data_IF_897030620489
#
_entry.id   IF_897030620489
#
_cell.length_a   1.000
_cell.length_b   1.000
_cell.length_c   1.000
_cell.angle_alpha   90.00
_cell.angle_beta   90.00
_cell.angle_gamma   90.00
#
_symmetry.space_group_name_H-M   'P 1'
#
loop_
_entity.id
_entity.type
_entity.pdbx_description
1 polymer ?
#
# COMPACT_ATOMS: atom_id res chain seq x y z
N UNK A 1 35.84 -4.29 6.24
CA UNK A 1 35.46 -3.17 5.29
C UNK A 1 34.02 -3.41 4.81
N UNK A 2 32.89 -3.04 4.12
CA UNK A 2 31.76 -3.58 3.69
C UNK A 2 32.34 -3.17 2.28
N UNK A 3 32.00 -3.87 0.93
CA UNK A 3 31.88 -3.34 -0.13
C UNK A 3 30.87 -2.95 -0.56
N UNK A 4 30.47 -1.88 -1.47
CA UNK A 4 29.42 -0.79 -2.08
C UNK A 4 28.17 -2.28 -2.37
N UNK A 5 28.54 -3.26 -3.06
CA UNK A 5 27.50 -4.24 -3.34
C UNK A 5 27.07 -4.81 -1.94
N UNK A 6 27.79 -5.16 -1.20
CA UNK A 6 27.05 -5.84 -0.07
C UNK A 6 26.58 -4.70 0.85
N UNK A 7 26.84 -3.30 0.73
CA UNK A 7 25.55 -2.24 1.29
C UNK A 7 24.45 -2.00 0.84
N UNK A 8 24.63 -2.69 -1.01
CA UNK A 8 23.37 -2.48 -1.33
C UNK A 8 22.72 -3.30 -1.38
N UNK A 9 22.98 -4.66 -0.93
CA UNK A 9 22.17 -5.58 -0.65
C UNK A 9 21.50 -5.64 0.78
N UNK A 10 22.26 -4.88 1.64
CA UNK A 10 21.97 -4.93 2.95
C UNK A 10 20.84 -3.92 2.95
N UNK A 11 20.72 -2.98 2.63
CA UNK A 11 19.81 -1.55 2.05
C UNK A 11 18.48 -2.82 1.39
N UNK A 12 18.62 -3.22 0.52
CA UNK A 12 17.52 -3.81 -0.45
C UNK A 12 17.01 -4.87 0.38
N UNK A 13 17.78 -6.03 1.13
CA UNK A 13 17.11 -6.69 2.81
C UNK A 13 16.39 -5.67 3.29
N UNK A 14 16.87 -4.31 3.75
CA UNK A 14 16.19 -3.93 5.19
C UNK A 14 14.63 -3.55 4.47
N UNK A 15 14.69 -2.92 3.00
CA UNK A 15 13.51 -2.29 2.07
C UNK A 15 12.53 -4.02 2.04
N UNK A 16 12.92 -4.98 1.94
CA UNK A 16 11.87 -5.97 1.37
C UNK A 16 11.66 -6.35 2.47
N UNK A 17 12.26 -6.05 3.97
CA UNK A 17 12.00 -6.70 5.57
C UNK A 17 10.90 -5.66 5.85
N UNK A 18 10.83 -4.28 5.51
CA UNK A 18 9.99 -3.78 6.11
C UNK A 18 8.86 -3.45 5.11
N UNK A 19 9.03 -3.98 4.08
CA UNK A 19 7.60 -4.10 2.72
C UNK A 19 6.86 -5.41 3.08
N UNK A 20 7.59 -6.52 3.63
CA UNK A 20 7.49 -7.31 3.81
C UNK A 20 6.23 -7.18 5.22
N UNK A 21 6.30 -7.09 5.73
CA UNK A 21 6.04 -6.33 7.71
C UNK A 21 4.80 -5.48 7.37
N UNK A 22 5.05 -4.94 6.17
CA UNK A 22 3.35 -3.75 6.68
C UNK A 22 2.26 -5.01 5.66
N UNK A 23 3.37 -5.17 4.30
CA UNK A 23 2.00 -6.29 3.73
C UNK A 23 1.53 -7.17 4.90
N UNK A 24 2.15 -7.82 5.46
CA UNK A 24 1.45 -8.64 6.34
C UNK A 24 0.39 -8.17 7.50
N UNK A 25 1.15 -6.97 7.66
CA UNK A 25 0.42 -6.24 9.20
C UNK A 25 -1.14 -5.50 8.47
N UNK A 26 -1.10 -5.63 7.21
CA UNK A 26 -2.22 -4.40 6.17
C UNK A 26 -2.92 -5.11 5.82
N UNK A 27 -2.38 -6.06 5.10
CA UNK A 27 -3.02 -7.10 3.82
C UNK A 27 -4.22 -7.89 4.35
N UNK A 28 -4.50 -8.32 5.63
CA UNK A 28 -5.79 -9.18 6.13
C UNK A 28 -6.53 -8.10 6.44
N UNK A 29 -6.15 -6.72 6.61
CA UNK A 29 -6.90 -5.68 7.32
C UNK A 29 -7.89 -5.02 5.92
N UNK A 30 -7.23 -5.31 4.81
CA UNK A 30 -7.21 -4.37 3.96
C UNK A 30 -8.39 -5.61 3.07
N UNK A 31 -8.00 -6.80 2.99
CA UNK A 31 -8.98 -7.64 2.78
C UNK A 31 -10.21 -7.76 3.48
N UNK A 32 -10.36 -7.58 4.37
CA UNK A 32 -11.30 -7.73 5.32
C UNK A 32 -12.31 -6.37 4.98
N UNK A 33 -11.72 -5.01 5.13
CA UNK A 33 -12.02 -3.72 4.86
C UNK A 33 -12.70 -3.73 3.43
N UNK A 34 -12.18 -4.49 2.08
CA UNK A 34 -12.99 -4.68 1.08
C UNK A 34 -14.04 -5.70 1.01
N UNK A 35 -14.22 -6.44 1.43
CA UNK A 35 -15.23 -7.64 1.92
C UNK A 35 -16.47 -6.85 2.70
N UNK A 36 -16.03 -6.17 3.74
CA UNK A 36 -17.42 -5.45 4.46
C UNK A 36 -17.51 -4.05 3.79
N UNK A 37 -16.83 -3.64 2.94
CA UNK A 37 -17.37 -2.55 2.47
C UNK A 37 -18.23 -2.94 1.03
N UNK A 38 -17.72 -3.75 0.35
CA UNK A 38 -18.75 -4.47 -0.86
C UNK A 38 -20.31 -4.85 0.10
N UNK A 39 -20.13 -5.81 1.17
CA UNK A 39 -21.55 -6.34 2.21
C UNK A 39 -22.08 -4.93 2.22
N UNK A 40 -21.56 -3.65 2.50
CA UNK A 40 -22.31 -2.38 2.87
C UNK A 40 -22.66 -1.54 2.00
N UNK A 41 -21.95 -1.55 0.87
CA UNK A 41 -22.07 -0.65 -0.71
C UNK A 41 -21.61 0.17 -0.55
N UNK A 42 -20.35 0.47 0.35
CA UNK A 42 -19.77 1.32 0.10
C UNK A 42 -18.48 0.75 -0.45
N UNK A 43 -18.51 -0.59 -1.19
CA UNK A 43 -17.05 -0.78 -1.95
C UNK A 43 -18.10 -1.13 -3.47
N UNK A 44 -17.93 -0.71 -4.49
CA UNK A 44 -18.39 -1.38 -5.70
C UNK A 44 -18.40 -3.00 -5.81
N UNK A 45 -19.76 -3.56 -6.00
CA UNK A 45 -19.03 -5.00 -6.32
C UNK A 45 -18.27 -5.74 -7.34
N UNK A 46 -18.07 -4.82 -8.27
CA UNK A 46 -17.39 -5.46 -9.58
C UNK A 46 -15.84 -4.84 -9.18
N UNK A 47 -15.39 -4.42 -8.03
CA UNK A 47 -14.00 -3.99 -7.86
C UNK A 47 -13.60 -4.99 -7.73
N UNK A 48 -12.71 -4.96 -8.45
CA UNK A 48 -11.55 -6.42 -8.66
C UNK A 48 -10.76 -6.27 -7.44
N UNK A 49 -10.89 -7.50 -6.63
CA UNK A 49 -10.08 -7.39 -5.37
C UNK A 49 -8.64 -7.97 -5.91
N UNK A 50 -8.04 -8.57 -6.57
CA UNK A 50 -6.80 -8.75 -6.64
C UNK A 50 -6.05 -7.58 -7.13
N UNK A 51 -6.69 -6.85 -8.07
CA UNK A 51 -6.32 -5.50 -8.82
C UNK A 51 -6.25 -4.89 -7.45
N UNK A 52 -7.03 -4.28 -6.54
CA UNK A 52 -6.87 -3.72 -5.36
C UNK A 52 -6.06 -4.09 -4.15
N UNK A 53 -5.60 -5.36 -3.97
CA UNK A 53 -4.49 -5.77 -3.13
C UNK A 53 -3.16 -5.96 -3.93
N UNK A 54 -3.00 -5.80 -5.28
CA UNK A 54 -1.85 -6.05 -6.27
C UNK A 54 -1.39 -4.31 -6.11
N UNK A 55 -2.02 -3.24 -6.16
CA UNK A 55 -2.16 -1.79 -6.25
C UNK A 55 -1.74 -2.09 -4.97
N UNK A 56 -2.25 -2.18 -3.35
CA UNK A 56 -1.86 -1.64 -1.97
C UNK A 56 -0.26 -2.15 -2.13
N UNK A 57 -0.24 -3.83 -2.41
CA UNK A 57 1.08 -3.71 -2.11
C UNK A 57 1.82 -2.83 -2.93
N UNK A 58 1.80 -2.65 -4.21
CA UNK A 58 2.72 -1.45 -5.03
C UNK A 58 2.93 -0.53 -4.45
N UNK A 59 1.54 0.43 -3.22
CA UNK A 59 2.11 1.50 -2.92
C UNK A 59 2.58 1.25 -1.69
N UNK A 60 2.70 -0.34 -0.85
CA UNK A 60 3.59 -0.32 -0.15
C UNK A 60 5.12 -0.67 -0.16
N UNK A 61 5.13 -0.80 -1.52
CA UNK A 61 6.63 -1.03 -2.19
C UNK A 61 7.84 0.23 -2.65
N UNK A 62 6.67 0.76 -2.98
CA UNK A 62 6.55 2.24 -3.92
C UNK A 62 7.13 3.43 -2.75
N UNK A 63 6.21 3.45 -1.69
CA UNK A 63 6.57 4.38 -0.13
C UNK A 63 8.12 3.30 0.29
N UNK A 64 8.27 2.41 0.63
CA UNK A 64 9.56 2.10 0.96
C UNK A 64 10.56 2.06 -0.35
N UNK A 65 10.83 2.27 -1.07
CA UNK A 65 11.35 2.38 -2.30
C UNK A 65 11.79 4.13 -2.25
N UNK A 66 10.95 4.82 -2.40
CA UNK A 66 10.83 6.23 -2.03
C UNK A 66 11.65 6.87 -1.39
N UNK A 67 11.50 6.16 -0.11
CA UNK A 67 12.65 6.71 1.30
C UNK A 67 13.60 5.86 1.28
N UNK A 68 13.63 4.86 0.63
CA UNK A 68 15.16 4.14 0.49
C UNK A 68 16.20 4.94 -0.76
N UNK A 69 15.42 5.77 -1.53
CA UNK A 69 15.92 5.99 -2.43
C UNK A 69 16.72 7.47 -2.34
N UNK A 70 16.11 8.11 -1.19
CA UNK A 70 16.06 9.54 -0.33
C UNK A 70 17.14 9.10 0.57
N UNK A 71 17.32 8.44 1.01
CA UNK A 71 18.08 7.78 2.06
C UNK A 71 17.87 8.40 3.74
N UNK A 72 15.84 8.24 3.59
CA UNK A 72 15.03 9.09 4.44
C UNK A 72 13.85 7.97 5.00
N UNK A 73 13.98 7.25 5.92
CA UNK A 73 12.90 6.18 6.23
C UNK A 73 11.84 7.00 6.88
N UNK A 74 11.97 8.65 7.52
CA UNK A 74 10.67 9.05 7.72
C UNK A 74 10.16 9.71 7.07
N UNK A 75 10.24 9.32 5.51
CA UNK A 75 9.83 10.02 4.57
C UNK A 75 8.14 8.96 4.40
N UNK A 76 8.18 7.37 4.85
CA UNK A 76 7.52 6.23 4.88
C UNK A 76 6.43 7.34 5.52
N UNK A 77 6.85 7.74 7.13
CA UNK A 77 5.35 7.60 7.72
C UNK A 77 5.13 9.35 7.68
N UNK A 78 5.63 10.14 6.82
CA UNK A 78 5.29 11.33 6.38
C UNK A 78 4.07 11.16 5.12
N UNK A 79 4.38 10.13 4.78
CA UNK A 79 3.67 10.45 2.83
C UNK A 79 2.86 9.50 3.25
N UNK A 80 2.73 8.10 4.38
CA UNK A 80 1.71 7.11 4.09
C UNK A 80 -0.09 7.80 4.19
N UNK A 81 -0.08 8.65 5.41
CA UNK A 81 -1.43 9.06 5.68
C UNK A 81 -2.35 9.63 4.34
N UNK A 82 -1.26 10.26 3.33
CA UNK A 82 -1.98 11.21 2.24
C UNK A 82 -2.23 9.53 0.99
N UNK A 83 -1.00 9.23 1.08
CA UNK A 83 -1.03 8.05 0.09
C UNK A 83 -2.54 7.07 0.56
N UNK A 84 -2.26 6.77 1.62
CA UNK A 84 -3.44 5.80 2.15
C UNK A 84 -5.64 6.44 1.80
N UNK A 85 -5.45 7.43 2.29
CA UNK A 85 -6.66 8.19 1.93
C UNK A 85 -6.70 8.41 0.63
N UNK A 86 -6.04 8.45 0.03
CA UNK A 86 -6.23 8.74 -1.90
C UNK A 86 -6.52 7.08 -2.15
N UNK A 87 -5.96 6.09 -1.67
CA UNK A 87 -6.20 4.36 -1.99
C UNK A 87 -7.48 4.15 -1.53
N UNK A 88 -7.75 4.80 -0.49
CA UNK A 88 -8.95 4.55 0.29
C UNK A 88 -10.31 5.00 -0.70
N UNK A 89 -10.14 6.05 -0.83
CA UNK A 89 -11.30 6.45 -2.17
C UNK A 89 -11.30 6.28 -3.65
N UNK A 90 -10.26 5.55 -3.76
CA UNK A 90 -10.05 4.99 -5.01
C UNK A 90 -10.93 3.75 -5.32
N UNK A 91 -11.26 3.19 -4.35
CA UNK A 91 -11.69 1.34 -3.88
C UNK A 91 -13.74 2.23 -3.33
N UNK A 92 -13.88 3.20 -3.35
CA UNK A 92 -15.30 3.70 -2.58
C UNK A 92 -16.11 3.48 -3.65
N UNK A 93 -17.00 2.98 -3.89
CA UNK A 93 -18.12 3.47 -4.51
C UNK A 93 -18.84 4.91 -4.52
N UNK A 94 -18.33 5.09 -5.90
CA UNK A 94 -19.16 7.04 -6.14
C UNK A 94 -20.53 6.52 -6.49
N UNK A 95 -20.84 7.30 -4.99
CA UNK A 95 -22.40 7.06 -4.64
C UNK A 95 -23.01 8.18 -5.79
N UNK A 96 -22.41 8.86 -6.27
CA UNK A 96 -22.76 10.20 -7.24
C UNK A 96 -23.27 9.87 -8.17
N UNK A 97 -22.41 8.88 -8.91
CA UNK A 97 -23.40 8.25 -10.25
C UNK A 97 -24.14 6.84 -10.37
N UNK A 98 -24.72 6.77 -9.40
CA UNK A 98 -25.97 6.39 -8.79
C UNK A 98 -26.82 6.85 -9.75
N UNK A 99 -27.21 8.42 -9.48
CA UNK A 99 -28.19 9.37 -9.37
C UNK A 99 -28.25 9.58 -10.81
N UNK A 100 -27.02 9.24 -11.74
CA UNK A 100 -27.19 9.30 -13.10
C UNK A 100 -28.18 8.73 -14.21
#
# INVERSE_FOLDING_TARGET
RMLFGELQRAEQTVAKQMAQALIRRYGERLGRLIADGKERREIADALDEKAAVNLFIGTIQGLVMQALLAGDVRRIRANAPGVFALYKRSIEAVKDRVDE
#
